data_IF_097277116137
#
_entry.id   IF_097277116137
#
_cell.length_a   1.000
_cell.length_b   1.000
_cell.length_c   1.000
_cell.angle_alpha   90.00
_cell.angle_beta   90.00
_cell.angle_gamma   90.00
#
_symmetry.space_group_name_H-M   'P 1'
#
loop_
_entity.id
_entity.type
_entity.pdbx_description
1 polymer ?
#
# COMPACT_ATOMS: atom_id res chain seq x y z
N UNK A 1 34.61 24.01 -2.10
CA UNK A 1 33.55 24.25 -2.65
C UNK A 1 31.39 24.03 -1.77
N UNK A 2 30.82 24.59 -2.03
CA UNK A 2 29.67 24.22 -1.04
C UNK A 2 29.27 22.96 -1.13
N UNK A 3 29.23 22.08 -0.10
CA UNK A 3 28.45 20.65 -0.42
C UNK A 3 27.17 20.57 -0.82
N UNK A 4 26.86 20.43 -2.04
CA UNK A 4 25.19 20.22 -2.36
C UNK A 4 24.41 19.41 -2.67
N UNK A 5 23.36 19.47 -2.05
CA UNK A 5 22.62 18.34 -1.87
C UNK A 5 21.22 18.56 -3.31
N UNK A 6 21.32 17.74 -4.54
CA UNK A 6 20.82 17.41 -5.58
C UNK A 6 19.56 17.14 -5.37
N UNK A 7 18.82 17.25 -6.39
CA UNK A 7 17.26 16.35 -6.43
C UNK A 7 17.59 14.55 -6.56
N UNK A 8 18.39 14.22 -7.03
CA UNK A 8 18.70 12.63 -7.35
C UNK A 8 18.82 12.44 -5.72
N UNK A 9 19.85 13.13 -4.94
CA UNK A 9 20.22 12.76 -3.27
C UNK A 9 18.66 13.08 -2.81
N UNK A 10 18.36 14.32 -2.71
CA UNK A 10 16.91 13.99 -2.19
C UNK A 10 16.23 13.19 -2.06
N UNK A 11 15.75 12.49 -3.38
CA UNK A 11 14.79 11.27 -3.40
C UNK A 11 15.23 9.91 -3.25
N UNK A 12 17.00 9.67 -3.03
CA UNK A 12 17.12 8.49 -2.44
C UNK A 12 17.42 8.71 -1.09
N UNK A 13 17.64 9.69 -0.41
CA UNK A 13 17.02 10.57 1.16
C UNK A 13 15.53 10.23 1.39
N UNK A 14 15.23 10.57 0.63
CA UNK A 14 13.13 9.89 1.15
C UNK A 14 12.85 8.95 0.75
N UNK A 15 13.62 7.88 -0.13
CA UNK A 15 13.22 6.46 -0.12
C UNK A 15 14.12 5.71 0.83
N UNK A 16 15.09 5.99 1.62
CA UNK A 16 15.62 5.54 2.58
C UNK A 16 14.71 5.94 3.90
N UNK A 17 14.04 6.91 3.89
CA UNK A 17 13.36 7.22 5.10
C UNK A 17 12.14 6.40 5.08
N UNK A 18 11.91 6.44 3.90
CA UNK A 18 10.27 5.68 3.59
C UNK A 18 10.42 3.98 4.26
N UNK A 19 11.75 3.69 3.85
CA UNK A 19 11.97 2.26 4.36
C UNK A 19 12.81 2.26 5.50
N UNK A 20 12.45 3.52 6.17
CA UNK A 20 12.78 3.03 7.64
C UNK A 20 12.82 1.54 8.25
N UNK A 21 13.26 0.70 8.81
CA UNK A 21 13.20 -0.66 9.59
C UNK A 21 12.41 0.00 10.60
N UNK A 22 11.52 -1.13 11.00
CA UNK A 22 10.94 -0.80 12.40
C UNK A 22 10.97 -0.90 13.72
N UNK A 23 12.08 -1.53 13.82
CA UNK A 23 13.10 -2.58 15.17
C UNK A 23 13.74 -0.56 15.32
N UNK A 24 14.58 0.18 14.19
CA UNK A 24 15.15 1.34 14.72
C UNK A 24 14.36 2.89 15.49
N UNK A 25 14.70 3.23 16.22
CA UNK A 25 14.72 4.72 16.27
C UNK A 25 14.19 6.00 15.20
N UNK A 26 13.29 6.29 14.72
CA UNK A 26 13.51 7.15 13.52
C UNK A 26 13.60 8.52 14.15
N UNK A 27 14.86 8.87 13.89
CA UNK A 27 15.57 10.10 14.50
C UNK A 27 16.87 11.34 13.78
N UNK A 28 16.43 12.36 13.59
CA UNK A 28 16.87 13.27 12.94
C UNK A 28 18.79 12.60 12.90
N UNK A 29 19.70 12.12 13.79
CA UNK A 29 20.62 12.24 13.86
C UNK A 29 20.91 11.05 12.73
N UNK A 30 20.04 9.70 13.21
CA UNK A 30 20.25 8.89 12.47
C UNK A 30 20.01 8.69 10.69
N UNK A 31 19.43 10.20 10.54
CA UNK A 31 18.65 10.27 9.30
C UNK A 31 20.21 10.82 8.67
N UNK A 32 20.76 11.51 9.52
CA UNK A 32 21.88 12.68 8.86
C UNK A 32 22.63 11.16 8.49
N UNK A 33 22.94 10.39 9.62
CA UNK A 33 24.20 9.35 9.70
C UNK A 33 23.54 8.63 8.26
N UNK A 34 22.54 8.22 7.69
CA UNK A 34 22.23 7.45 6.75
C UNK A 34 22.35 8.01 5.40
N UNK A 35 21.70 9.78 5.88
CA UNK A 35 22.05 10.44 4.22
C UNK A 35 23.79 10.47 4.35
N UNK A 36 24.75 10.41 4.72
CA UNK A 36 26.29 10.65 4.91
C UNK A 36 26.89 9.63 3.45
N UNK A 37 26.15 8.27 3.95
CA UNK A 37 26.59 7.63 2.70
C UNK A 37 25.79 7.73 1.27
N UNK A 38 24.69 7.90 1.55
CA UNK A 38 23.88 8.27 0.47
C UNK A 38 24.62 9.88 -0.34
N UNK A 39 25.38 10.59 0.40
CA UNK A 39 25.63 11.48 -0.06
C UNK A 39 27.38 11.66 -0.49
N UNK A 40 28.15 10.44 -0.36
CA UNK A 40 29.20 10.13 -0.34
C UNK A 40 30.33 11.37 0.62
N UNK A 41 30.10 11.67 1.65
CA UNK A 41 30.99 13.12 2.51
C UNK A 41 31.37 12.78 3.31
N UNK A 42 32.27 13.38 3.40
CA UNK A 42 33.18 12.75 5.18
C UNK A 42 32.40 12.59 6.00
N UNK A 43 31.37 13.65 6.12
CA UNK A 43 30.83 14.23 7.64
C UNK A 43 29.26 14.33 7.19
N UNK A 44 28.33 13.89 8.39
CA UNK A 44 26.94 13.79 7.97
C UNK A 44 26.47 15.27 8.22
N UNK A 45 25.51 15.19 6.51
CA UNK A 45 24.92 16.50 6.18
C UNK A 45 24.13 16.53 8.19
N UNK A 46 23.46 18.63 7.53
CA UNK A 46 23.05 18.96 9.13
C UNK A 46 21.65 18.76 9.13
N UNK A 47 20.69 18.02 9.89
CA UNK A 47 19.20 18.33 10.23
C UNK A 47 18.96 19.62 9.60
N UNK A 48 19.03 20.71 9.56
CA UNK A 48 18.40 21.93 9.07
C UNK A 48 18.67 21.49 7.68
N UNK A 49 19.90 21.40 6.62
CA UNK A 49 20.06 21.15 5.75
C UNK A 49 19.16 20.31 4.75
N UNK A 50 18.52 19.05 5.60
CA UNK A 50 17.66 18.15 5.17
C UNK A 50 16.08 18.45 5.31
N UNK A 51 15.84 19.09 6.52
CA UNK A 51 14.46 19.44 6.79
C UNK A 51 14.18 20.65 6.04
N UNK A 52 14.85 21.61 5.35
CA UNK A 52 14.91 22.79 3.89
C UNK A 52 14.07 21.74 3.17
N UNK A 53 14.18 20.80 2.55
CA UNK A 53 14.09 19.82 1.44
C UNK A 53 12.64 19.13 1.91
N UNK A 54 11.18 19.55 0.89
CA UNK A 54 10.31 19.47 1.54
C UNK A 54 9.75 17.93 1.53
N UNK A 55 10.22 17.17 -0.12
CA UNK A 55 10.66 15.58 0.14
C UNK A 55 11.16 14.69 0.89
N UNK A 56 11.55 15.34 1.59
CA UNK A 56 12.76 15.05 2.70
C UNK A 56 11.61 14.95 3.97
N UNK A 57 11.17 15.84 4.40
CA UNK A 57 10.41 16.46 5.80
C UNK A 57 8.88 16.09 5.44
N UNK A 58 8.58 15.59 3.89
CA UNK A 58 6.95 14.53 4.40
C UNK A 58 7.50 13.46 4.50
N UNK A 59 8.40 12.78 4.04
CA UNK A 59 8.99 11.68 3.78
C UNK A 59 9.32 11.17 5.27
N UNK A 60 10.06 12.03 6.19
CA UNK A 60 10.06 12.10 7.50
C UNK A 60 8.90 11.90 8.29
N UNK A 61 8.23 12.90 7.99
CA UNK A 61 6.33 12.95 8.65
C UNK A 61 5.85 11.68 8.61
N UNK A 62 5.57 11.34 7.37
CA UNK A 62 4.43 9.92 7.32
C UNK A 62 5.08 9.33 7.58
N UNK A 63 6.36 9.03 7.52
CA UNK A 63 6.99 7.14 8.41
C UNK A 63 7.20 7.51 9.90
N UNK A 64 7.09 8.49 10.67
CA UNK A 64 6.95 8.54 11.86
C UNK A 64 5.51 8.64 12.25
N UNK A 65 4.47 9.10 11.92
CA UNK A 65 3.44 8.59 11.90
C UNK A 65 3.07 6.90 11.70
N UNK A 66 3.78 6.64 10.62
CA UNK A 66 3.42 4.81 10.23
C UNK A 66 3.64 4.18 11.79
N UNK A 67 5.08 4.58 11.78
CA UNK A 67 6.01 3.44 12.79
C UNK A 67 5.12 3.84 14.41
N UNK A 68 4.63 4.82 14.86
CA UNK A 68 4.17 5.57 15.63
C UNK A 68 2.32 4.89 16.09
N UNK A 69 1.34 4.38 14.26
CA UNK A 69 0.68 3.53 14.22
C UNK A 69 0.78 2.17 14.68
N UNK A 70 2.09 1.83 14.33
CA UNK A 70 2.18 0.48 14.02
C UNK A 70 3.03 0.20 15.48
N UNK A 71 3.41 0.96 16.50
CA UNK A 71 3.91 0.50 17.91
C UNK A 71 2.82 0.63 18.11
N UNK A 72 1.41 1.41 18.53
CA UNK A 72 0.08 1.54 18.62
C UNK A 72 -0.65 0.36 19.15
N UNK A 73 -0.75 -0.43 17.28
CA UNK A 73 -1.58 -1.52 17.17
C UNK A 73 -0.57 -2.96 17.74
N UNK A 74 0.48 -2.60 17.79
CA UNK A 74 1.68 -3.87 18.50
C UNK A 74 1.00 -3.91 20.10
N UNK A 75 0.99 -2.72 20.11
CA UNK A 75 0.32 -2.45 21.98
C UNK A 75 -0.82 -2.91 22.75
N UNK A 76 -1.93 -2.40 21.32
CA UNK A 76 -3.20 -3.30 21.32
C UNK A 76 -3.73 -4.46 20.59
N UNK A 77 -2.87 -5.06 20.48
CA UNK A 77 -2.50 -6.33 19.89
C UNK A 77 -2.71 -7.40 21.24
N UNK A 78 -3.86 -7.85 21.62
CA UNK A 78 -3.89 -9.33 22.31
C UNK A 78 -2.64 -10.08 22.04
N UNK A 79 -1.73 -10.08 23.59
CA UNK A 79 -0.62 -11.27 23.19
C UNK A 79 -1.09 -12.57 23.09
N UNK A 80 -0.70 -13.00 22.43
CA UNK A 80 -0.82 -14.97 22.47
C UNK A 80 -0.62 -15.36 23.98
N UNK A 81 -1.65 -16.26 24.02
CA UNK A 81 -1.24 -16.72 25.60
C UNK A 81 -0.50 -17.91 25.41
N UNK A 82 0.41 -18.56 24.34
CA UNK A 82 1.36 -19.41 23.75
C UNK A 82 1.71 -19.00 22.65
N UNK A 83 2.84 -19.69 22.44
CA UNK A 83 3.66 -20.22 21.10
C UNK A 83 3.00 -20.58 20.03
N UNK A 84 2.42 -21.71 20.98
CA UNK A 84 1.48 -22.93 20.16
C UNK A 84 0.04 -22.26 19.73
N UNK A 85 -0.79 -20.89 20.45
CA UNK A 85 -2.09 -20.37 20.11
C UNK A 85 -1.51 -19.22 18.53
N UNK A 86 -0.42 -18.58 18.71
CA UNK A 86 -0.17 -17.88 17.61
C UNK A 86 0.20 -18.72 16.63
N UNK A 87 1.09 -19.55 16.49
CA UNK A 87 1.09 -20.82 15.59
C UNK A 87 0.31 -21.02 14.65
N UNK A 88 -1.05 -21.44 15.38
CA UNK A 88 -2.32 -22.14 15.01
C UNK A 88 -3.36 -20.95 14.32
N UNK A 89 -2.97 -19.94 15.08
CA UNK A 89 -3.73 -18.39 14.68
C UNK A 89 -3.04 -18.34 13.39
N UNK A 90 -1.85 -18.38 12.96
CA UNK A 90 -1.13 -18.10 11.44
C UNK A 90 -1.59 -18.89 10.40
N UNK A 91 -1.51 -20.12 10.81
CA UNK A 91 -1.96 -21.40 10.10
C UNK A 91 -3.09 -20.90 9.43
N UNK A 92 -4.08 -20.38 10.37
CA UNK A 92 -5.82 -20.60 10.52
C UNK A 92 -5.59 -19.61 9.30
N UNK A 93 -4.78 -18.41 9.49
CA UNK A 93 -4.92 -16.85 8.64
C UNK A 93 -4.13 -17.39 7.23
N UNK A 94 -3.27 -18.00 7.37
CA UNK A 94 -2.62 -18.48 6.20
C UNK A 94 -3.51 -19.12 5.02
N UNK A 95 -3.97 -20.18 5.61
CA UNK A 95 -5.23 -20.91 4.96
C UNK A 95 -6.36 -20.50 4.43
N UNK A 96 -6.91 -19.11 5.45
CA UNK A 96 -7.81 -18.57 4.97
C UNK A 96 -7.91 -17.30 3.82
N UNK A 97 -6.38 -16.57 3.51
CA UNK A 97 -5.76 -16.09 2.47
C UNK A 97 -5.77 -16.89 1.38
N UNK A 98 -5.02 -18.03 1.39
CA UNK A 98 -5.08 -18.82 0.13
C UNK A 98 -6.13 -19.42 -0.46
N UNK A 99 -6.95 -19.93 0.52
CA UNK A 99 -8.57 -19.61 0.12
C UNK A 99 -9.11 -19.10 -0.87
N UNK A 100 -9.17 -17.24 -0.33
CA UNK A 100 -9.71 -16.02 -0.66
C UNK A 100 -9.02 -16.08 -2.21
N UNK A 101 -7.60 -16.07 -2.38
CA UNK A 101 -6.86 -16.09 -3.37
C UNK A 101 -7.55 -16.92 -4.51
N UNK A 102 -7.64 -18.51 -3.85
CA UNK A 102 -7.89 -19.15 -4.71
C UNK A 102 -9.63 -18.54 -5.26
N UNK A 103 -9.99 -18.50 -4.41
CA UNK A 103 -11.68 -17.79 -5.16
C UNK A 103 -11.53 -16.27 -6.38
N UNK A 104 -10.99 -15.46 -5.53
CA UNK A 104 -10.44 -14.35 -6.70
C UNK A 104 -9.97 -14.84 -7.92
N UNK A 105 -8.87 -15.58 -7.54
CA UNK A 105 -8.89 -16.14 -8.92
C UNK A 105 -10.22 -16.63 -9.80
N UNK A 106 -10.94 -17.84 -9.37
CA UNK A 106 -12.01 -18.07 -10.11
C UNK A 106 -12.91 -17.28 -10.50
N UNK A 107 -13.68 -16.06 -9.69
CA UNK A 107 -13.81 -14.93 -9.89
C UNK A 107 -13.75 -14.19 -11.11
N UNK A 108 -12.20 -13.74 -10.92
CA UNK A 108 -11.65 -13.12 -12.02
C UNK A 108 -11.67 -14.29 -13.41
N UNK A 109 -11.61 -15.54 -13.45
CA UNK A 109 -11.83 -16.00 -14.48
C UNK A 109 -13.33 -15.59 -15.36
N UNK A 110 -14.12 -16.17 -14.11
CA UNK A 110 -15.41 -16.01 -14.82
C UNK A 110 -15.88 -14.64 -15.34
N UNK A 111 -15.24 -13.39 -14.90
CA UNK A 111 -15.43 -12.00 -15.34
C UNK A 111 -14.79 -11.88 -16.60
N UNK A 112 -13.40 -12.34 -16.44
CA UNK A 112 -13.35 -12.83 -17.78
C UNK A 112 -13.62 -13.34 -19.17
N UNK A 113 -14.54 -14.48 -18.90
CA UNK A 113 -15.38 -14.92 -19.56
C UNK A 113 -16.54 -14.12 -20.13
N UNK A 114 -17.28 -13.79 -19.16
CA UNK A 114 -18.64 -12.58 -19.29
C UNK A 114 -18.30 -12.08 -20.47
N UNK A 115 -16.69 -11.03 -19.80
CA UNK A 115 -16.27 -10.18 -20.92
C UNK A 115 -16.38 -10.13 -22.12
N UNK A 116 -15.64 -11.51 -22.40
CA UNK A 116 -14.94 -11.54 -24.04
C UNK A 116 -16.36 -11.79 -24.66
N UNK A 117 -17.61 -12.62 -23.67
CA UNK A 117 -18.80 -13.10 -24.50
C UNK A 117 -19.95 -11.81 -24.65
N UNK A 118 -19.73 -11.21 -23.88
CA UNK A 118 -20.67 -9.61 -23.99
C UNK A 118 -19.86 -8.60 -24.99
N UNK A 119 -18.18 -8.79 -25.21
CA UNK A 119 -17.95 -8.62 -26.40
C UNK A 119 -18.25 -8.50 -27.20
N UNK A 120 -17.99 -10.14 -28.16
CA UNK A 120 -18.78 -10.83 -28.95
C UNK A 120 -19.99 -10.30 -29.52
N UNK A 121 -20.64 -10.33 -28.42
CA UNK A 121 -22.37 -9.67 -28.55
C UNK A 121 -22.82 -8.48 -28.79
N UNK A 122 -21.56 -7.72 -28.90
CA UNK A 122 -21.86 -6.45 -29.33
C UNK A 122 -22.32 -5.02 -28.26
N UNK A 123 -21.70 -5.62 -26.78
CA UNK A 123 -22.01 -5.26 -25.82
C UNK A 123 -20.84 -4.28 -25.78
N UNK A 124 -20.74 -2.79 -24.96
CA UNK A 124 -19.73 -1.74 -24.84
C UNK A 124 -19.53 -2.03 -23.43
N UNK A 125 -18.04 -1.68 -22.92
CA UNK A 125 -17.29 -1.60 -21.26
C UNK A 125 -18.60 -0.41 -20.55
N UNK A 126 -18.84 0.14 -21.44
CA UNK A 126 -19.84 1.65 -20.47
C UNK A 126 -21.22 0.93 -20.35
N UNK A 127 -21.62 -0.10 -20.97
CA UNK A 127 -22.57 -0.45 -20.62
C UNK A 127 -22.67 -1.79 -19.56
N UNK A 128 -21.51 -2.29 -19.67
CA UNK A 128 -21.47 -4.04 -18.60
C UNK A 128 -21.04 -2.97 -17.58
N UNK A 129 -19.91 -1.90 -17.40
CA UNK A 129 -19.83 -1.48 -15.92
C UNK A 129 -20.97 -0.54 -14.95
N UNK A 130 -22.36 0.07 -16.19
CA UNK A 130 -23.42 0.59 -15.47
C UNK A 130 -23.45 -0.09 -14.16
N UNK A 131 -24.21 0.85 -13.03
CA UNK A 131 -24.84 0.77 -12.20
C UNK A 131 -25.70 -0.33 -11.65
N UNK A 132 -25.26 -1.57 -11.29
CA UNK A 132 -26.38 -2.31 -10.83
C UNK A 132 -28.38 -1.13 -10.76
N UNK A 133 -29.52 -1.90 -10.89
CA UNK A 133 -30.81 -0.88 -10.90
C UNK A 133 -30.42 -1.15 -9.35
N UNK A 134 -31.15 -0.27 -8.83
CA UNK A 134 -31.50 0.03 -7.23
C UNK A 134 -33.17 -0.23 -7.03
N UNK A 135 -32.69 -1.05 -5.65
CA UNK A 135 -34.48 -1.39 -5.57
C UNK A 135 -35.59 -0.63 -5.76
N UNK A 136 -35.10 0.32 -5.82
CA UNK A 136 -36.67 1.54 -5.97
C UNK A 136 -36.61 2.08 -7.41
N UNK A 137 -35.72 1.41 -8.48
CA UNK A 137 -36.03 1.92 -9.73
C UNK A 137 -36.84 0.69 -10.80
N UNK A 138 -38.12 1.26 -11.04
CA UNK A 138 -38.77 0.20 -11.67
C UNK A 138 -38.19 -0.17 -13.24
N UNK A 139 -38.47 -1.67 -13.17
CA UNK A 139 -37.24 -2.59 -13.94
C UNK A 139 -38.15 -2.31 -15.41
N UNK A 140 -37.94 -1.43 -16.48
CA UNK A 140 -37.98 -1.40 -17.38
C UNK A 140 -38.21 -3.14 -18.06
N UNK A 141 -39.21 -3.48 -17.87
CA UNK A 141 -39.25 -4.75 -18.78
C UNK A 141 -39.24 -4.50 -20.18
N UNK A 142 -38.39 -5.07 -20.96
CA UNK A 142 -37.99 -4.96 -22.20
C UNK A 142 -39.05 -6.38 -22.82
N UNK A 143 -39.85 -6.04 -23.28
CA UNK A 143 -41.18 -7.30 -24.01
C UNK A 143 -39.98 -8.19 -25.10
N UNK A 144 -39.79 -9.11 -24.88
CA UNK A 144 -39.70 -10.50 -25.71
C UNK A 144 -40.50 -10.21 -26.69
N UNK A 145 -39.58 -9.89 -27.98
CA UNK A 145 -40.57 -9.53 -29.30
C UNK A 145 -39.43 -10.95 -30.06
N UNK A 146 -40.11 -12.14 -29.56
CA UNK A 146 -40.05 -13.28 -30.12
C UNK A 146 -40.19 -12.63 -31.83
N UNK A 147 -39.80 -12.84 -32.90
CA UNK A 147 -40.62 -13.47 -33.99
C UNK A 147 -39.77 -14.68 -34.46
#
# INVERSE_FOLDING_TARGET
MPKTITEQHVRKIAQMIRHWPVEHALDWNAVCIGAQGILGWDNPPTRQALDKKISIKVSYKSKKEQLKFEKQKLVEMPRPRSTLDAMKKITRLQAENDELKAELTRMAEIANRLIYNATIAGLTRERLMAPLPTIHEPQAHRARTHK
#
